data_IF_437232090945
#
_entry.id   IF_437232090945
#
_cell.length_a   1.000
_cell.length_b   1.000
_cell.length_c   1.000
_cell.angle_alpha   90.00
_cell.angle_beta   90.00
_cell.angle_gamma   90.00
#
_symmetry.space_group_name_H-M   'P 1'
#
loop_
_entity.id
_entity.type
_entity.pdbx_description
1 polymer ?
#
# COMPACT_ATOMS: atom_id res chain seq x y z
N UNK A 1 11.47 -14.59 22.35
CA UNK A 1 10.35 -15.24 21.14
C UNK A 1 9.96 -13.93 21.13
N UNK A 2 9.31 -14.32 19.45
CA UNK A 2 8.46 -13.43 18.51
C UNK A 2 6.91 -13.68 19.24
N UNK A 3 5.95 -12.73 19.03
CA UNK A 3 4.70 -13.02 18.87
C UNK A 3 4.05 -13.34 17.83
N UNK A 4 2.75 -14.49 17.68
CA UNK A 4 2.36 -14.68 16.31
C UNK A 4 0.78 -14.62 16.64
N UNK A 5 0.46 -13.74 15.32
CA UNK A 5 -0.89 -13.24 14.94
C UNK A 5 -1.04 -13.26 13.79
N UNK A 6 -2.08 -14.51 13.86
CA UNK A 6 -3.00 -14.78 12.55
C UNK A 6 -4.15 -13.87 11.81
N UNK A 7 -3.97 -14.04 10.71
CA UNK A 7 -4.99 -13.03 9.92
C UNK A 7 -6.15 -13.88 9.88
N UNK A 8 -7.27 -13.20 10.52
CA UNK A 8 -8.40 -14.16 9.96
C UNK A 8 -9.55 -13.22 9.70
N UNK A 9 -9.05 -11.87 8.73
CA UNK A 9 -9.54 -10.57 8.11
C UNK A 9 -9.95 -10.66 6.88
N UNK A 10 -10.43 -11.79 6.51
CA UNK A 10 -11.76 -11.55 5.53
C UNK A 10 -13.46 -11.79 5.70
N UNK A 11 -14.15 -11.44 4.56
CA UNK A 11 -15.18 -11.45 5.42
C UNK A 11 -15.74 -12.76 4.93
N UNK A 12 -16.45 -13.36 5.44
CA UNK A 12 -16.98 -15.07 5.93
C UNK A 12 -18.32 -14.79 5.61
N UNK A 13 -18.89 -16.60 4.34
CA UNK A 13 -19.86 -16.79 4.43
C UNK A 13 -20.47 -17.79 5.65
N UNK A 14 -21.73 -17.58 6.20
CA UNK A 14 -22.05 -18.28 6.74
C UNK A 14 -21.62 -19.97 6.96
N UNK A 15 -21.85 -20.56 5.84
CA UNK A 15 -21.26 -21.88 5.46
C UNK A 15 -19.97 -21.95 5.85
N UNK A 16 -19.01 -20.88 5.71
CA UNK A 16 -17.63 -20.92 6.20
C UNK A 16 -17.08 -20.97 7.43
N UNK A 17 -18.20 -20.27 8.20
CA UNK A 17 -18.04 -20.33 9.89
C UNK A 17 -17.72 -21.36 10.35
N UNK A 18 -18.87 -22.51 9.77
CA UNK A 18 -18.61 -24.38 10.33
C UNK A 18 -17.39 -24.63 10.79
N UNK A 19 -16.46 -24.21 9.62
CA UNK A 19 -14.70 -25.10 8.98
C UNK A 19 -13.94 -24.05 10.01
N UNK A 20 -14.58 -22.87 10.84
CA UNK A 20 -13.58 -22.02 11.77
C UNK A 20 -12.92 -22.81 13.38
N UNK A 21 -13.55 -23.38 13.50
CA UNK A 21 -13.53 -23.98 14.65
C UNK A 21 -12.42 -25.06 14.27
N UNK A 22 -12.52 -25.49 13.47
CA UNK A 22 -11.30 -26.70 13.17
C UNK A 22 -9.87 -26.13 12.80
N UNK A 23 -10.12 -25.28 11.98
CA UNK A 23 -9.22 -24.28 11.39
C UNK A 23 -8.22 -23.56 12.22
N UNK A 24 -8.81 -22.90 13.41
CA UNK A 24 -8.38 -22.45 14.66
C UNK A 24 -7.94 -23.10 15.33
N UNK A 25 -8.50 -24.19 16.15
CA UNK A 25 -8.20 -24.85 17.45
C UNK A 25 -6.42 -25.13 17.39
N UNK A 26 -6.36 -25.72 16.51
CA UNK A 26 -4.77 -26.56 16.10
C UNK A 26 -3.88 -25.15 16.82
N UNK A 27 -4.13 -24.45 16.23
CA UNK A 27 -2.92 -22.64 16.66
C UNK A 27 -3.44 -22.77 18.23
N UNK A 28 -4.71 -22.45 18.38
CA UNK A 28 -5.28 -21.57 20.16
C UNK A 28 -4.18 -22.76 20.63
N UNK A 29 -4.45 -24.25 20.55
CA UNK A 29 -3.64 -24.88 21.62
C UNK A 29 -2.01 -25.29 21.58
N UNK A 30 -1.51 -24.42 20.57
CA UNK A 30 -0.20 -24.03 20.18
C UNK A 30 0.24 -23.13 20.56
N UNK A 31 -0.33 -22.15 21.34
CA UNK A 31 -0.31 -20.71 22.22
C UNK A 31 -0.33 -19.56 20.75
N UNK A 32 -0.95 -19.91 20.06
CA UNK A 32 -1.12 -18.82 19.01
C UNK A 32 -2.17 -17.40 19.96
N UNK A 33 -1.09 -16.13 20.05
CA UNK A 33 -1.07 -15.03 21.08
C UNK A 33 -2.22 -14.05 20.26
N UNK A 34 -2.70 -13.90 19.27
CA UNK A 34 -3.68 -13.12 18.69
C UNK A 34 -4.48 -13.73 17.52
N UNK A 35 -5.80 -13.24 17.06
CA UNK A 35 -6.38 -12.96 16.05
C UNK A 35 -6.88 -11.66 15.27
N UNK A 36 -6.52 -11.47 14.13
CA UNK A 36 -6.93 -10.11 13.37
C UNK A 36 -7.76 -10.25 12.83
N UNK A 37 -9.13 -9.48 12.94
CA UNK A 37 -10.01 -10.05 12.57
C UNK A 37 -11.08 -8.48 12.23
N UNK A 38 -11.92 -8.96 10.61
CA UNK A 38 -12.82 -8.23 10.65
C UNK A 38 -14.21 -8.18 10.68
N UNK A 39 -14.43 -9.48 10.07
CA UNK A 39 -15.95 -10.26 10.01
C UNK A 39 -16.46 -10.04 11.16
N UNK A 40 -17.69 -9.70 11.37
CA UNK A 40 -18.16 -9.52 13.05
C UNK A 40 -18.99 -10.88 13.76
N UNK A 41 -18.80 -11.76 12.46
CA UNK A 41 -19.65 -13.15 12.78
C UNK A 41 -18.26 -13.59 13.15
N UNK A 42 -17.55 -13.52 12.50
CA UNK A 42 -15.97 -14.32 13.18
C UNK A 42 -15.51 -13.66 14.42
N UNK A 43 -16.06 -12.64 14.66
CA UNK A 43 -15.76 -11.75 15.90
C UNK A 43 -16.53 -12.83 16.99
N UNK A 44 -17.66 -12.76 16.91
CA UNK A 44 -18.79 -12.93 17.69
C UNK A 44 -18.30 -14.54 17.84
N UNK A 45 -17.79 -15.81 16.74
CA UNK A 45 -17.61 -17.22 17.01
C UNK A 45 -16.75 -17.19 17.80
N UNK A 46 -14.88 -16.34 17.73
CA UNK A 46 -14.24 -16.48 18.42
C UNK A 46 -14.47 -16.29 19.74
N UNK A 47 -15.23 -15.27 20.33
CA UNK A 47 -15.57 -15.22 21.58
C UNK A 47 -16.18 -16.00 22.01
N UNK A 48 -17.43 -17.12 21.70
CA UNK A 48 -18.20 -17.99 22.04
C UNK A 48 -17.20 -19.26 22.29
N UNK A 49 -16.09 -19.33 20.83
CA UNK A 49 -15.25 -20.61 20.72
C UNK A 49 -14.17 -20.97 21.62
N UNK A 50 -13.44 -19.14 21.59
CA UNK A 50 -12.01 -19.33 22.15
C UNK A 50 -11.64 -17.97 23.15
N UNK A 51 -12.47 -17.73 24.23
CA UNK A 51 -12.54 -16.63 24.59
C UNK A 51 -11.18 -15.72 25.38
N UNK A 52 -10.28 -16.55 25.90
CA UNK A 52 -8.78 -16.24 26.13
C UNK A 52 -8.04 -16.10 24.67
N UNK A 53 -8.53 -16.08 23.69
CA UNK A 53 -7.64 -15.43 22.44
C UNK A 53 -7.74 -14.40 22.34
N UNK A 54 -6.99 -13.09 22.45
CA UNK A 54 -6.86 -12.21 21.90
C UNK A 54 -7.31 -11.92 20.86
N UNK A 55 -7.82 -9.98 20.48
CA UNK A 55 -8.56 -10.29 19.18
C UNK A 55 -8.22 -8.90 18.86
N UNK A 56 -7.50 -8.55 17.82
CA UNK A 56 -7.02 -7.39 17.44
C UNK A 56 -8.24 -7.14 16.30
N UNK A 57 -8.43 -5.72 15.94
CA UNK A 57 -9.40 -5.25 15.10
C UNK A 57 -8.32 -4.81 14.03
N UNK A 58 -8.95 -5.44 12.46
CA UNK A 58 -8.10 -5.36 11.40
C UNK A 58 -8.37 -3.99 10.97
N UNK A 59 -7.37 -3.31 10.49
CA UNK A 59 -7.47 -1.95 9.29
C UNK A 59 -8.25 -2.40 8.55
N UNK A 60 -9.09 -3.08 8.31
CA UNK A 60 -10.15 -3.46 7.42
C UNK A 60 -11.39 -3.17 7.92
N UNK A 61 -11.53 -2.83 8.78
CA UNK A 61 -12.69 -2.65 9.60
C UNK A 61 -13.25 -1.20 9.72
N UNK A 62 -11.97 -0.08 8.97
CA UNK A 62 -12.04 1.00 8.68
C UNK A 62 -12.46 2.14 10.23
N UNK A 63 -11.48 1.70 10.69
CA UNK A 63 -11.29 2.61 12.65
C UNK A 63 -10.71 4.38 12.21
N UNK A 64 -11.43 5.27 12.15
CA UNK A 64 -11.25 6.29 11.66
C UNK A 64 -11.24 7.26 12.52
N UNK A 65 -11.50 6.70 14.09
CA UNK A 65 -11.74 7.46 15.07
C UNK A 65 -12.03 6.87 16.64
N UNK A 66 -12.26 7.54 17.45
CA UNK A 66 -12.16 7.47 18.62
C UNK A 66 -13.76 6.36 19.35
N UNK A 67 -14.38 6.85 18.72
CA UNK A 67 -16.17 6.15 19.18
C UNK A 67 -15.98 4.81 18.15
N UNK A 68 -15.37 4.57 17.00
CA UNK A 68 -15.35 3.29 16.46
C UNK A 68 -14.19 2.44 17.56
N UNK A 69 -13.36 2.99 17.85
CA UNK A 69 -12.39 2.36 18.69
C UNK A 69 -12.60 2.20 19.83
N UNK A 70 -13.77 2.68 20.42
CA UNK A 70 -14.19 2.43 21.94
C UNK A 70 -15.17 1.36 21.64
N UNK A 71 -16.50 1.33 20.60
CA UNK A 71 -17.67 0.36 20.57
C UNK A 71 -16.44 -1.32 20.33
N UNK A 72 -15.66 -0.99 19.51
CA UNK A 72 -14.42 -2.35 19.45
C UNK A 72 -13.90 -2.24 20.60
N UNK A 73 -13.05 -2.22 21.92
CA UNK A 73 -12.81 -2.47 22.81
C UNK A 73 -13.98 -2.69 23.94
N UNK A 74 -15.06 -2.25 23.56
CA UNK A 74 -16.62 -3.01 24.51
C UNK A 74 -16.58 -4.21 24.17
N UNK A 75 -16.63 -4.75 22.89
CA UNK A 75 -16.45 -5.76 21.86
C UNK A 75 -15.35 -7.01 22.74
N UNK A 76 -14.63 -6.11 23.21
CA UNK A 76 -13.30 -6.89 23.72
C UNK A 76 -11.58 -7.06 22.76
N UNK A 77 -12.17 -6.55 21.83
CA UNK A 77 -10.43 -5.53 21.26
C UNK A 77 -9.40 -5.29 21.94
N UNK A 78 -8.24 -6.06 22.05
CA UNK A 78 -7.28 -5.74 22.76
C UNK A 78 -6.55 -4.61 21.82
N UNK A 79 -6.90 -4.46 21.02
CA UNK A 79 -5.51 -3.84 19.92
C UNK A 79 -6.44 -3.32 19.06
N UNK A 80 -6.18 -1.91 18.49
CA UNK A 80 -6.75 -1.74 17.08
C UNK A 80 -6.31 -0.92 16.27
N UNK A 81 -6.34 -1.55 14.95
CA UNK A 81 -5.03 -1.66 13.80
C UNK A 81 -5.93 -0.14 12.87
N UNK A 82 -5.99 1.28 12.94
CA UNK A 82 -6.14 2.30 12.58
C UNK A 82 -6.22 1.81 10.79
N UNK A 83 -7.26 2.65 10.70
CA UNK A 83 -7.47 3.22 8.72
C UNK A 83 -5.71 3.84 8.56
N UNK A 84 -5.17 4.01 7.41
CA UNK A 84 -4.06 4.42 7.05
C UNK A 84 -4.12 5.64 6.72
N UNK A 85 -5.71 6.50 6.26
CA UNK A 85 -5.85 7.49 6.28
C UNK A 85 -6.42 8.63 7.38
N UNK A 86 -6.00 8.24 8.52
CA UNK A 86 -5.67 8.66 9.88
C UNK A 86 -4.54 9.52 9.74
N UNK A 87 -4.45 11.19 10.04
CA UNK A 87 -3.76 11.92 10.61
C UNK A 87 -2.56 11.29 11.87
N UNK A 88 -1.81 12.16 12.94
CA UNK A 88 -1.34 11.77 13.97
C UNK A 88 -2.28 12.60 15.27
N UNK A 89 -2.76 13.70 14.73
CA UNK A 89 -3.81 14.15 15.53
C UNK A 89 -4.87 13.33 15.24
N UNK A 90 -5.15 12.42 14.77
CA UNK A 90 -6.41 11.57 14.98
C UNK A 90 -6.12 10.88 15.32
N UNK A 91 -4.93 9.95 15.58
CA UNK A 91 -4.33 8.74 16.54
C UNK A 91 -4.17 8.86 17.77
N UNK A 92 -3.80 10.22 17.99
CA UNK A 92 -3.64 10.98 19.37
C UNK A 92 -5.42 11.02 20.41
N UNK A 93 -6.05 11.68 19.34
CA UNK A 93 -7.46 11.30 19.71
C UNK A 93 -7.95 9.78 20.24
N UNK A 94 -7.93 9.03 19.39
CA UNK A 94 -8.07 7.20 19.91
C UNK A 94 -7.67 7.49 21.15
N UNK A 95 -6.05 7.60 21.62
CA UNK A 95 -5.12 7.33 22.43
C UNK A 95 -6.04 8.00 23.84
N UNK A 96 -6.13 9.21 23.77
CA UNK A 96 -6.43 9.81 24.82
C UNK A 96 -7.59 9.89 25.11
N UNK A 97 -9.40 9.13 24.37
CA UNK A 97 -10.40 9.06 24.66
C UNK A 97 -10.52 7.14 25.18
N UNK A 98 -9.62 6.40 24.92
CA UNK A 98 -9.98 4.67 24.71
C UNK A 98 -8.37 4.00 24.73
N UNK A 99 -8.94 3.34 26.52
CA UNK A 99 -7.76 2.35 26.57
C UNK A 99 -7.41 1.41 25.87
N UNK A 100 -7.29 1.27 25.00
CA UNK A 100 -6.69 -0.08 23.96
C UNK A 100 -5.50 0.18 22.93
N UNK A 101 -4.74 -0.54 23.12
CA UNK A 101 -3.21 -0.96 22.19
C UNK A 101 -3.91 -0.24 20.42
N UNK A 102 -3.60 0.71 20.15
CA UNK A 102 -3.29 1.75 18.39
C UNK A 102 -2.10 0.43 18.35
N UNK A 103 -2.31 0.25 16.32
CA UNK A 103 -1.26 0.26 15.87
C UNK A 103 -1.46 0.72 14.49
N UNK A 104 -0.56 1.03 13.93
CA UNK A 104 -0.52 1.73 13.17
C UNK A 104 0.44 1.74 11.69
N UNK A 105 0.16 1.43 10.48
CA UNK A 105 1.04 1.47 9.16
C UNK A 105 2.10 2.75 9.17
N UNK A 106 3.27 1.68 9.54
CA UNK A 106 4.07 2.94 9.11
C UNK A 106 5.36 2.68 7.86
N UNK A 107 5.37 1.26 6.69
CA UNK A 107 5.72 1.42 5.79
C UNK A 107 5.21 0.29 5.27
N UNK A 108 5.46 0.26 3.42
CA UNK A 108 4.85 -0.14 2.52
C UNK A 108 3.72 0.24 1.55
N UNK A 109 3.04 -0.91 1.15
CA UNK A 109 1.74 -0.53 0.52
C UNK A 109 0.73 0.41 1.13
N UNK A 110 0.09 1.67 -0.07
CA UNK A 110 -0.54 2.19 0.52
C UNK A 110 -1.50 2.05 -0.88
N UNK A 111 -2.95 1.58 -0.38
CA UNK A 111 -4.35 1.71 -1.30
C UNK A 111 -4.93 2.54 -1.91
N UNK A 112 -5.06 2.98 -2.88
CA UNK A 112 -6.07 3.89 -3.58
C UNK A 112 -7.09 4.22 -3.16
N UNK A 113 -8.17 3.30 -2.49
CA UNK A 113 -8.97 3.15 -1.72
C UNK A 113 -8.90 3.53 -0.02
N UNK A 114 -10.12 3.87 0.78
CA UNK A 114 -9.70 3.70 1.89
C UNK A 114 -9.73 2.31 2.46
N UNK A 115 -9.00 2.30 3.82
CA UNK A 115 -8.69 0.97 4.81
C UNK A 115 -9.63 0.33 4.38
N UNK A 116 -9.94 -1.24 4.22
CA UNK A 116 -11.20 -2.13 3.85
C UNK A 116 -12.83 -1.54 2.81
N UNK A 117 -12.35 -0.62 2.52
CA UNK A 117 -13.60 -0.12 1.36
C UNK A 117 -13.47 -0.35 0.01
N UNK A 118 -12.52 -0.98 -0.56
CA UNK A 118 -12.17 -1.21 -2.02
C UNK A 118 -13.32 -2.32 -2.74
N UNK A 119 -13.52 -1.82 -3.90
CA UNK A 119 -14.33 -2.50 -4.54
C UNK A 119 -13.63 -2.95 -5.87
N UNK A 120 -12.37 -2.27 -6.29
CA UNK A 120 -11.60 -2.58 -7.33
C UNK A 120 -11.43 -3.78 -8.10
N UNK A 121 -10.86 -4.23 -7.17
CA UNK A 121 -10.57 -5.60 -8.03
C UNK A 121 -12.02 -6.68 -7.66
N UNK A 122 -12.83 -6.55 -6.98
CA UNK A 122 -14.12 -6.97 -7.04
C UNK A 122 -14.93 -6.74 -8.29
N UNK A 123 -14.94 -5.33 -8.74
CA UNK A 123 -15.74 -4.99 -10.36
C UNK A 123 -15.08 -5.50 -11.25
N UNK A 124 -13.58 -5.17 -11.31
CA UNK A 124 -12.87 -5.26 -12.54
C UNK A 124 -12.08 -7.00 -13.19
N UNK A 125 -11.75 -8.03 -12.01
CA UNK A 125 -11.63 -8.86 -12.13
C UNK A 125 -12.53 -10.39 -11.20
N UNK A 126 -13.86 -9.53 -10.70
CA UNK A 126 -14.54 -10.83 -9.89
C UNK A 126 -13.73 -10.94 -8.59
N UNK A 127 -12.48 -10.37 -7.86
CA UNK A 127 -11.59 -11.10 -7.21
C UNK A 127 -11.94 -10.16 -6.05
N UNK A 128 -12.45 -10.44 -5.05
CA UNK A 128 -13.01 -9.48 -3.76
C UNK A 128 -11.50 -9.18 -3.03
N UNK A 129 -11.14 -7.77 -2.41
CA UNK A 129 -9.72 -7.34 -2.12
C UNK A 129 -10.54 -7.75 0.20
N UNK A 130 -11.83 -7.64 0.08
CA UNK A 130 -12.38 -8.01 1.34
C UNK A 130 -12.47 -9.64 1.59
N UNK A 131 -12.30 -10.41 0.39
CA UNK A 131 -11.68 -11.79 1.20
C UNK A 131 -10.87 -12.21 0.69
N UNK A 132 -9.50 -11.33 0.81
CA UNK A 132 -7.99 -11.73 0.70
C UNK A 132 -7.78 -11.63 -0.73
N UNK A 133 -8.54 -11.78 -1.96
CA UNK A 133 -8.38 -11.80 -3.10
C UNK A 133 -7.82 -11.11 -3.90
N UNK A 134 -7.35 -9.77 -3.65
CA UNK A 134 -7.16 -8.53 -4.51
C UNK A 134 -6.24 -8.98 -5.29
N UNK A 135 -6.54 -8.35 -6.81
CA UNK A 135 -5.55 -8.61 -7.59
C UNK A 135 -4.76 -7.55 -8.22
N UNK A 136 -4.50 -5.97 -7.28
CA UNK A 136 -3.91 -4.96 -7.15
C UNK A 136 -4.31 -4.48 -8.50
N UNK A 137 -5.93 -4.13 -9.21
CA UNK A 137 -5.90 -3.39 -10.47
C UNK A 137 -5.12 -2.44 -10.20
N UNK A 138 -5.01 -1.41 -9.43
CA UNK A 138 -4.93 -0.06 -8.84
C UNK A 138 -3.08 0.17 -9.35
N UNK A 139 -2.83 -0.88 -9.70
CA UNK A 139 -1.21 -1.13 -9.92
C UNK A 139 -0.90 -1.09 -11.32
N UNK A 140 -2.10 -1.30 -12.11
CA UNK A 140 -1.79 -1.74 -13.63
C UNK A 140 -1.76 -0.22 -14.46
N UNK A 141 -1.68 -0.11 -15.60
CA UNK A 141 -1.28 1.38 -16.36
C UNK A 141 -2.74 1.60 -17.10
N UNK A 142 -3.22 2.70 -17.06
CA UNK A 142 -4.36 3.08 -17.19
C UNK A 142 -4.15 4.08 -18.63
N UNK A 143 -4.59 4.02 -19.31
CA UNK A 143 -5.50 5.51 -20.68
C UNK A 143 -6.26 6.34 -19.81
N UNK A 144 -5.99 7.41 -19.53
CA UNK A 144 -6.78 8.57 -18.63
C UNK A 144 -7.61 9.26 -20.54
N UNK A 145 -8.38 9.36 -20.14
CA UNK A 145 -9.36 9.70 -21.40
C UNK A 145 -10.00 11.37 -20.68
N UNK A 146 -9.91 12.76 -21.73
CA UNK A 146 -11.04 13.42 -20.95
C UNK A 146 -12.61 12.92 -21.42
N UNK A 147 -13.47 13.40 -20.98
CA UNK A 147 -14.70 13.70 -21.11
C UNK A 147 -15.17 13.32 -22.41
N UNK A 148 -14.67 13.91 -23.56
CA UNK A 148 -14.70 14.04 -24.61
C UNK A 148 -14.01 12.36 -25.75
N UNK A 149 -13.80 11.28 -24.63
CA UNK A 149 -13.04 10.41 -25.16
C UNK A 149 -11.61 10.78 -25.65
N UNK A 150 -10.93 12.20 -25.65
CA UNK A 150 -9.56 12.24 -26.37
C UNK A 150 -8.52 11.85 -25.15
N UNK A 151 -7.56 10.94 -25.68
CA UNK A 151 -6.32 11.08 -24.27
C UNK A 151 -5.87 11.93 -23.97
N UNK A 152 -5.46 11.82 -22.77
CA UNK A 152 -5.42 13.35 -21.93
C UNK A 152 -3.48 13.00 -22.04
N UNK A 153 -2.90 13.95 -22.56
CA UNK A 153 -1.54 13.71 -23.05
C UNK A 153 -0.67 13.84 -21.57
N UNK A 154 0.46 13.05 -20.91
CA UNK A 154 0.93 13.98 -19.52
C UNK A 154 2.09 14.93 -19.84
N UNK A 155 2.04 15.26 -18.68
CA UNK A 155 3.18 16.74 -19.30
C UNK A 155 4.42 16.40 -19.21
N UNK A 156 4.42 14.88 -19.39
CA UNK A 156 6.08 14.68 -19.22
C UNK A 156 6.00 14.43 -20.63
N UNK A 157 4.77 13.89 -21.84
CA UNK A 157 4.92 13.81 -23.10
C UNK A 157 5.29 15.22 -23.90
N UNK A 158 4.57 16.67 -23.28
CA UNK A 158 4.03 17.52 -23.42
C UNK A 158 5.78 18.14 -23.74
N UNK A 159 6.62 18.29 -22.60
CA UNK A 159 7.85 18.38 -22.50
C UNK A 159 8.73 17.93 -23.68
N UNK A 160 8.64 16.20 -23.58
CA UNK A 160 9.41 15.74 -24.85
C UNK A 160 8.94 16.10 -26.05
N UNK A 161 7.94 16.09 -26.64
CA UNK A 161 7.49 16.66 -27.63
C UNK A 161 8.20 18.25 -28.05
N UNK A 162 7.67 19.40 -27.37
CA UNK A 162 8.33 20.49 -27.02
C UNK A 162 10.25 20.17 -27.30
N UNK A 163 10.88 19.74 -26.29
CA UNK A 163 11.75 19.27 -26.83
C UNK A 163 12.23 18.93 -28.44
N UNK A 164 11.67 17.56 -28.91
CA UNK A 164 11.89 17.21 -30.59
C UNK A 164 11.32 18.11 -31.11
N UNK A 165 10.70 18.74 -31.19
CA UNK A 165 9.67 19.98 -32.02
C UNK A 165 11.58 20.97 -31.70
N UNK A 166 11.75 21.27 -31.13
CA UNK A 166 12.91 22.33 -31.10
C UNK A 166 14.22 21.79 -31.47
N UNK A 167 14.16 20.42 -31.24
CA UNK A 167 15.46 20.09 -31.78
C UNK A 167 15.64 20.05 -33.41
N UNK A 168 14.41 19.69 -33.73
CA UNK A 168 13.74 19.61 -35.06
C UNK A 168 13.89 20.62 -35.91
N UNK A 169 13.62 21.86 -35.15
CA UNK A 169 13.42 23.51 -35.62
C UNK A 169 15.26 23.52 -35.86
N UNK A 170 15.96 23.12 -34.87
CA UNK A 170 17.21 23.69 -34.65
C UNK A 170 17.93 22.80 -35.94
N UNK A 171 17.70 21.43 -35.89
CA UNK A 171 17.94 20.40 -36.99
C UNK A 171 18.06 21.75 -38.54
N UNK A 172 16.75 21.50 -38.75
CA UNK A 172 16.10 22.17 -40.19
C UNK A 172 16.88 23.49 -40.68
N UNK A 173 17.57 24.25 -39.54
CA UNK A 173 18.13 26.23 -39.76
C UNK A 173 19.79 25.10 -39.80
N UNK A 174 20.33 24.40 -39.22
CA UNK A 174 21.56 24.03 -40.18
C UNK A 174 21.33 22.69 -41.02
N UNK A 175 20.32 22.44 -41.05
CA UNK A 175 20.58 21.09 -43.05
C UNK A 175 19.98 22.26 -43.96
N UNK A 176 19.87 23.81 -43.76
CA UNK A 176 19.95 24.76 -45.21
C UNK A 176 20.58 25.09 -45.69
N UNK A 177 22.02 24.73 -44.85
CA UNK A 177 23.33 25.15 -45.51
C UNK A 177 23.97 23.76 -46.55
N UNK A 178 23.55 22.45 -46.38
CA UNK A 178 24.15 21.41 -47.34
C UNK A 178 22.98 21.30 -48.04
N UNK A 179 23.09 21.11 -49.48
CA UNK A 179 22.64 20.79 -50.50
C UNK A 179 22.16 18.99 -51.31
N UNK A 180 21.07 18.20 -51.44
CA UNK A 180 21.16 17.68 -52.60
C UNK A 180 21.11 16.34 -52.21
N UNK A 181 20.03 15.34 -52.34
CA UNK A 181 19.78 14.14 -53.11
C UNK A 181 19.04 12.98 -52.70
N UNK A 182 18.24 13.08 -53.15
CA UNK A 182 17.66 11.72 -53.76
C UNK A 182 16.51 11.31 -53.10
N UNK A 183 15.52 10.95 -53.60
CA UNK A 183 13.86 10.36 -53.53
C UNK A 183 14.34 8.45 -53.14
N UNK A 184 13.27 8.23 -52.58
CA UNK A 184 12.63 7.01 -51.87
C UNK A 184 11.53 6.40 -51.18
N UNK A 185 10.53 5.89 -52.38
CA UNK A 185 9.28 5.79 -52.01
C UNK A 185 8.81 4.22 -51.02
N UNK A 186 8.15 4.34 -50.47
CA UNK A 186 7.31 3.31 -49.37
C UNK A 186 6.75 3.34 -48.65
N UNK A 187 5.34 2.82 -49.09
CA UNK A 187 4.04 2.25 -48.17
C UNK A 187 4.40 1.57 -47.94
N UNK A 188 3.86 0.94 -46.21
CA UNK A 188 2.85 0.16 -46.12
C UNK A 188 2.30 -0.08 -44.88
N UNK A 189 1.03 0.53 -44.38
CA UNK A 189 0.40 0.04 -43.29
C UNK A 189 0.35 -1.30 -43.05
N UNK A 190 0.65 -1.83 -41.23
CA UNK A 190 0.02 -3.20 -41.03
C UNK A 190 -1.28 -3.23 -40.61
N UNK A 191 -1.77 -4.29 -40.74
CA UNK A 191 -3.13 -5.05 -40.79
C UNK A 191 -3.79 -5.10 -39.13
N UNK A 192 -4.65 -5.12 -38.83
CA UNK A 192 -5.56 -4.95 -37.77
C UNK A 192 -5.83 -6.15 -36.98
N UNK A 193 -5.52 -7.20 -37.26
CA UNK A 193 -5.43 -8.79 -36.82
C UNK A 193 -4.53 -9.17 -35.66
N UNK A 194 -3.47 -8.19 -34.94
CA UNK A 194 -3.10 -9.70 -34.11
C UNK A 194 -2.82 -8.78 -32.91
N UNK A 195 -4.11 -8.49 -32.10
CA UNK A 195 -3.97 -7.61 -30.76
C UNK A 195 -4.50 -8.88 -29.85
N UNK A 196 -4.31 -9.97 -30.06
CA UNK A 196 -5.04 -11.04 -29.18
C UNK A 196 -3.99 -12.24 -28.55
N UNK A 197 -2.76 -12.01 -29.32
CA UNK A 197 -1.29 -12.95 -29.35
C UNK A 197 -0.31 -12.62 -28.11
N UNK A 198 -0.12 -11.52 -27.36
CA UNK A 198 0.77 -10.71 -26.43
C UNK A 198 0.16 -10.72 -25.06
N UNK A 199 -0.67 -11.68 -24.34
CA UNK A 199 -1.02 -11.47 -23.23
C UNK A 199 -0.21 -12.98 -22.41
N UNK A 200 1.40 -13.49 -22.69
CA UNK A 200 1.71 -13.95 -21.82
C UNK A 200 2.73 -12.92 -20.99
N UNK A 201 2.07 -12.61 -20.23
CA UNK A 201 2.63 -11.69 -19.13
C UNK A 201 3.41 -12.23 -18.51
N UNK A 202 4.79 -11.59 -18.32
CA UNK A 202 5.45 -12.11 -16.94
C UNK A 202 4.68 -11.85 -15.57
N UNK A 203 5.43 -12.59 -14.73
CA UNK A 203 4.80 -12.77 -13.47
C UNK A 203 4.76 -11.03 -13.03
N UNK A 204 3.73 -10.92 -12.52
CA UNK A 204 3.16 -9.47 -11.85
C UNK A 204 4.37 -8.85 -11.03
N UNK A 205 5.00 -9.96 -10.18
CA UNK A 205 6.31 -9.46 -9.28
C UNK A 205 7.48 -8.14 -10.21
N UNK A 206 7.62 -8.88 -11.17
CA UNK A 206 8.89 -8.20 -12.59
C UNK A 206 8.52 -6.54 -12.88
N UNK A 207 7.47 -6.22 -12.74
CA UNK A 207 7.15 -4.87 -13.91
C UNK A 207 7.72 -3.83 -12.92
N UNK A 208 8.87 -3.31 -12.49
CA UNK A 208 9.30 -2.47 -12.33
C UNK A 208 8.11 -1.27 -12.84
N UNK A 209 7.21 -0.08 -12.33
CA UNK A 209 7.09 0.85 -13.11
C UNK A 209 8.37 1.70 -13.17
N UNK A 210 8.23 1.86 -14.63
CA UNK A 210 9.16 3.46 -14.86
C UNK A 210 8.91 4.34 -14.30
N UNK A 211 9.87 5.05 -13.45
CA UNK A 211 10.28 6.18 -12.58
C UNK A 211 9.19 7.24 -13.48
N UNK A 212 7.96 8.05 -13.59
CA UNK A 212 7.29 8.77 -14.18
C UNK A 212 6.54 8.36 -15.48
N UNK A 213 6.66 6.67 -15.41
CA UNK A 213 4.97 6.67 -16.62
C UNK A 213 3.81 6.99 -15.83
N UNK A 214 3.09 8.35 -16.33
CA UNK A 214 2.45 8.95 -15.80
C UNK A 214 0.78 8.09 -16.42
N UNK A 215 1.04 6.53 -16.84
CA UNK A 215 -0.04 5.54 -17.47
C UNK A 215 -0.56 5.25 -15.50
N UNK A 216 0.37 5.15 -14.51
CA UNK A 216 -0.05 4.37 -13.02
C UNK A 216 -0.90 5.15 -12.00
N UNK A 217 -1.74 6.65 -13.16
CA UNK A 217 -2.47 6.95 -11.82
C UNK A 217 -3.33 6.70 -10.77
N UNK A 218 -3.33 5.36 -11.03
CA UNK A 218 -3.67 4.63 -9.28
C UNK A 218 -2.84 4.15 -8.48
N UNK A 219 -1.88 4.53 -9.36
CA UNK A 219 -0.75 3.32 -8.31
C UNK A 219 0.08 4.79 -7.17
N UNK A 220 0.27 4.56 -6.14
CA UNK A 220 0.53 5.86 -4.73
C UNK A 220 1.77 4.72 -4.53
N UNK A 221 2.61 6.02 -4.33
CA UNK A 221 3.81 5.63 -3.68
C UNK A 221 3.62 4.85 -2.33
N UNK A 222 4.97 4.10 -2.15
CA UNK A 222 4.87 3.23 -0.70
C UNK A 222 4.87 4.41 0.47
N UNK A 223 4.26 3.90 1.22
CA UNK A 223 4.59 4.71 2.91
C UNK A 223 5.95 4.63 3.30
N UNK A 224 6.16 5.55 3.75
CA UNK A 224 7.78 5.21 4.32
C UNK A 224 7.41 6.69 5.50
N UNK A 225 7.70 6.18 7.08
CA UNK A 225 7.21 6.88 7.51
C UNK A 225 8.49 7.32 8.30
N UNK A 226 9.66 7.16 8.14
CA UNK A 226 10.96 6.69 8.94
C UNK A 226 11.60 8.14 9.54
N UNK A 227 10.88 9.44 9.10
CA UNK A 227 11.63 10.58 8.99
C UNK A 227 10.62 11.65 10.41
N UNK A 228 9.56 10.71 10.36
CA UNK A 228 8.52 11.23 11.14
C UNK A 228 8.22 10.21 12.51
N UNK A 229 9.05 9.26 12.51
CA UNK A 229 8.71 7.84 13.61
C UNK A 229 8.71 8.35 14.77
N UNK A 230 9.35 9.63 15.49
CA UNK A 230 9.36 10.20 16.47
C UNK A 230 7.67 10.68 16.74
N UNK A 231 6.97 11.20 15.62
CA UNK A 231 6.08 11.91 15.74
C UNK A 231 4.87 10.55 16.18
N UNK A 232 4.99 9.18 15.37
CA UNK A 232 4.36 8.26 15.31
C UNK A 232 4.41 7.52 16.73
N UNK A 233 5.85 7.64 17.86
CA UNK A 233 5.41 7.28 18.54
C UNK A 233 4.99 8.09 19.69
N UNK A 234 5.09 9.09 20.01
CA UNK A 234 4.43 10.00 20.41
C UNK A 234 3.01 10.56 20.74
N UNK A 235 2.53 9.99 19.35
CA UNK A 235 0.62 9.93 19.30
C UNK A 235 0.34 9.09 19.84
N UNK A 236 1.25 8.11 20.50
CA UNK A 236 0.65 6.68 21.14
C UNK A 236 0.44 5.40 20.50
N UNK A 237 1.17 5.64 19.25
CA UNK A 237 0.95 3.98 18.75
C UNK A 237 1.73 2.90 19.59
N UNK A 238 1.20 2.14 19.77
CA UNK A 238 2.03 1.13 20.48
C UNK A 238 2.55 0.32 19.81
N UNK A 239 1.97 -0.09 18.11
CA UNK A 239 2.48 -1.21 17.52
C UNK A 239 2.97 -0.33 16.00
N UNK A 240 3.85 -0.79 15.56
CA UNK A 240 4.33 -0.15 14.45
C UNK A 240 4.32 -1.17 13.23
N UNK A 241 3.36 -1.29 11.99
CA UNK A 241 3.04 -2.43 11.31
C UNK A 241 3.85 -2.35 10.13
N UNK A 242 4.18 -2.93 9.00
CA UNK A 242 4.98 -3.01 8.35
C UNK A 242 4.21 -3.89 7.19
N UNK A 243 3.97 -3.36 5.75
CA UNK A 243 3.24 -4.12 5.07
C UNK A 243 4.25 -4.99 4.26
N UNK A 244 4.39 -6.18 4.47
CA UNK A 244 4.63 -6.59 4.11
C UNK A 244 4.38 -8.41 2.89
N UNK A 245 3.48 -8.47 2.98
CA UNK A 245 2.01 -9.14 1.81
C UNK A 245 2.46 -9.42 0.19
N UNK A 246 2.78 -10.69 0.05
CA UNK A 246 3.43 -10.78 -1.27
C UNK A 246 5.07 -10.02 -1.66
N UNK A 247 5.96 -9.83 -0.26
CA UNK A 247 6.94 -9.42 -0.60
C UNK A 247 8.03 -10.34 -0.30
N UNK A 248 9.37 -10.54 -0.27
CA UNK A 248 10.64 -11.41 -0.27
C UNK A 248 11.03 -11.03 1.08
N UNK A 249 11.66 -12.38 1.56
CA UNK A 249 11.93 -12.27 3.34
C UNK A 249 13.25 -11.35 3.34
N UNK A 250 14.02 -11.07 2.05
CA UNK A 250 15.04 -9.74 1.82
C UNK A 250 14.15 -8.56 2.28
N UNK A 251 13.07 -8.77 1.95
CA UNK A 251 12.50 -7.08 2.00
C UNK A 251 11.95 -7.04 3.59
N UNK A 252 11.20 -8.33 3.80
CA UNK A 252 10.80 -7.94 5.51
C UNK A 252 11.78 -7.66 6.50
N UNK A 253 13.13 -8.62 6.19
CA UNK A 253 14.11 -8.54 7.33
C UNK A 253 14.88 -7.26 7.40
N UNK A 254 15.43 -6.48 6.00
CA UNK A 254 15.84 -5.29 6.05
C UNK A 254 14.88 -4.21 6.28
N UNK A 255 13.95 -4.42 5.70
CA UNK A 255 12.66 -3.36 6.52
C UNK A 255 12.67 -3.24 7.87
N UNK A 256 12.45 -4.59 8.47
CA UNK A 256 12.18 -4.39 10.05
C UNK A 256 13.32 -3.79 10.54
N UNK A 257 15.03 -4.42 10.02
CA UNK A 257 16.22 -4.20 10.60
C UNK A 257 15.93 -2.38 10.64
N UNK A 258 15.90 -1.91 9.95
CA UNK A 258 16.15 -0.47 9.72
C UNK A 258 15.37 0.15 10.95
N UNK A 259 14.00 0.00 10.69
CA UNK A 259 12.66 0.33 12.03
C UNK A 259 12.90 0.28 13.19
N UNK A 260 13.43 -1.00 13.62
CA UNK A 260 14.41 -1.48 14.82
C UNK A 260 15.64 -0.78 15.21
N UNK A 261 16.45 -0.36 14.66
CA UNK A 261 17.74 0.45 14.53
C UNK A 261 17.08 2.17 14.96
N UNK A 262 16.02 2.90 14.36
CA UNK A 262 15.69 3.97 14.67
C UNK A 262 14.53 3.70 15.69
N UNK A 263 13.86 3.26 15.77
CA UNK A 263 12.98 2.84 17.45
C UNK A 263 13.69 2.79 18.57
N UNK A 264 15.15 1.82 18.24
CA UNK A 264 15.76 1.57 19.49
C UNK A 264 16.63 3.07 20.24
N UNK A 265 17.29 3.85 18.56
CA UNK A 265 17.95 5.50 18.81
C UNK A 265 16.85 6.19 19.53
N UNK A 266 15.80 6.01 19.07
CA UNK A 266 14.57 7.23 19.74
C UNK A 266 14.34 6.60 21.07
N UNK A 267 14.30 5.59 21.33
CA UNK A 267 13.80 5.63 22.99
C UNK A 267 15.73 5.55 23.54
N UNK A 268 16.27 5.30 23.17
CA UNK A 268 17.78 5.58 23.86
C UNK A 268 18.17 7.37 24.23
N UNK A 269 17.57 7.88 23.13
CA UNK A 269 18.16 8.98 22.81
C UNK A 269 16.78 10.32 23.02
N UNK A 270 15.93 9.68 22.55
CA UNK A 270 14.39 10.46 22.39
C UNK A 270 14.70 11.12 21.04
N UNK A 271 13.86 12.51 20.72
CA UNK A 271 14.33 13.73 19.60
C UNK A 271 15.44 13.99 19.66
N UNK A 272 15.72 14.16 20.15
CA UNK A 272 17.54 14.93 19.69
C UNK A 272 18.80 14.03 19.57
N UNK A 273 19.13 14.68 18.21
CA UNK A 273 19.52 13.88 17.26
C UNK A 273 18.99 13.11 15.88
N UNK A 274 17.61 13.13 16.40
CA UNK A 274 16.99 11.79 15.73
C UNK A 274 17.37 12.75 14.62
N UNK A 275 17.98 11.59 13.60
CA UNK A 275 18.19 11.71 11.17
C UNK A 275 18.34 10.76 11.22
N UNK A 276 17.46 10.88 9.78
CA UNK A 276 17.65 9.35 8.97
C UNK A 276 18.92 9.40 8.50
N UNK A 277 19.36 8.39 8.28
CA UNK A 277 20.70 8.63 7.33
C UNK A 277 20.36 8.08 5.96
N UNK A 278 21.36 9.07 5.13
CA UNK A 278 20.33 8.45 3.35
C UNK A 278 20.63 7.45 2.99
N UNK A 279 21.91 6.71 3.61
CA UNK A 279 22.38 5.20 3.17
C UNK A 279 20.95 4.45 3.31
N UNK A 280 20.30 4.52 4.44
CA UNK A 280 19.30 3.70 5.23
C UNK A 280 18.08 3.76 4.49
N UNK A 281 18.03 5.27 3.67
CA UNK A 281 16.92 5.40 2.88
C UNK A 281 16.72 5.05 1.40
N UNK A 282 18.41 5.25 1.19
CA UNK A 282 18.57 4.41 -0.40
C UNK A 282 18.45 2.52 -0.60
N UNK A 283 18.73 1.79 0.83
CA UNK A 283 18.38 0.45 0.86
C UNK A 283 16.94 0.44 1.00
N UNK A 284 16.07 0.97 1.76
CA UNK A 284 14.42 0.47 1.56
C UNK A 284 14.26 1.23 0.21
N UNK A 285 14.60 1.79 -0.36
CA UNK A 285 14.46 2.08 -2.09
C UNK A 285 14.85 1.16 -3.08
N UNK A 286 15.77 0.45 -2.38
CA UNK A 286 16.58 -0.57 -2.92
C UNK A 286 16.01 -1.91 -2.79
N UNK A 287 15.39 -2.27 -1.83
CA UNK A 287 14.13 -3.48 -1.05
C UNK A 287 13.15 -3.52 -1.97
N UNK A 288 12.43 -2.05 -2.21
CA UNK A 288 11.31 -1.69 -2.81
C UNK A 288 10.76 -0.55 -3.41
N UNK A 289 10.80 -0.26 -4.50
CA UNK A 289 10.31 1.18 -5.26
C UNK A 289 9.40 1.16 -6.02
N UNK A 290 8.12 1.58 -5.66
CA UNK A 290 7.32 2.39 -6.93
C UNK A 290 7.14 3.52 -7.10
N UNK A 291 8.54 4.13 -6.92
CA UNK A 291 8.45 5.83 -7.47
C UNK A 291 8.34 6.47 -6.44
N UNK A 292 9.19 6.32 -5.76
CA UNK A 292 9.66 6.73 -4.23
C UNK A 292 8.53 6.79 -3.17
N UNK A 293 9.04 7.07 -1.97
CA UNK A 293 8.28 7.51 -0.42
C UNK A 293 6.83 8.19 -0.60
N UNK A 294 6.44 8.01 0.05
CA UNK A 294 5.19 8.81 1.29
C UNK A 294 5.50 8.92 2.33
N UNK A 295 5.00 10.07 3.06
CA UNK A 295 4.54 10.02 4.69
C UNK A 295 2.90 9.91 4.73
N UNK A 296 2.37 9.86 3.91
CA UNK A 296 0.79 9.25 4.14
C UNK A 296 0.53 10.53 4.30
N UNK A 297 -0.56 10.33 5.38
CA UNK A 297 -1.53 11.43 5.73
C UNK A 297 -1.16 11.72 7.43
N UNK A 298 0.46 11.89 7.53
CA UNK A 298 0.50 11.93 9.14
C UNK A 298 0.53 12.99 9.67
N UNK A 299 0.72 14.23 8.34
CA UNK A 299 0.46 15.69 8.47
C UNK A 299 -0.34 16.30 7.78
N UNK A 300 -1.62 15.75 7.69
CA UNK A 300 -2.71 16.47 7.21
C UNK A 300 -2.58 18.18 7.86
N UNK A 301 -2.43 19.23 6.53
CA UNK A 301 -2.58 20.62 6.57
C UNK A 301 -4.16 20.39 6.09
N UNK A 302 -5.16 21.20 6.96
CA UNK A 302 -6.39 21.51 6.54
C UNK A 302 -6.24 22.68 5.26
#
# INVERSE_FOLDING_TARGET
GCRLYMTVNTLVKEEELDQLYDFLKPYYERGLDAVIVQDLGVWKFIREHFPDLPIHASTQMTVTGWRSAQSLKEMGATRVVTARELSLQEIAEIRDHVDVEIESFVHGALCYCYSGQCLLSSLIGGRSGNRGRCAQPCRLPYDVLTAAGKPVQSAAKQNSAKLTESIYETGKQNARNQNTGKKGKGKHSPDMQDRNARMKGKPYAQQKAAVGDDRYVLSLKDLCTLDILPDIIESGVYSLKIEGRMKSPRYTAGVVSIYRKYVDYYLEHGRDGYKVDPADRRMLLDLFDRGGFTDGYGFKQE
#
